data_IF_250815248035
#
_entry.id   IF_250815248035
#
_cell.length_a   1.000
_cell.length_b   1.000
_cell.length_c   1.000
_cell.angle_alpha   90.00
_cell.angle_beta   90.00
_cell.angle_gamma   90.00
#
_symmetry.space_group_name_H-M   'P 1'
#
loop_
_entity.id
_entity.type
_entity.pdbx_description
1 polymer ?
#
# COMPACT_ATOMS: atom_id res chain seq x y z
N UNK A 1 -20.00 13.63 -17.95
CA UNK A 1 -19.05 12.21 -16.99
C UNK A 1 -20.12 13.10 -15.50
N UNK A 2 -20.85 13.04 -14.73
CA UNK A 2 -21.25 13.63 -13.55
C UNK A 2 -20.53 13.62 -12.84
N UNK A 3 -19.92 14.74 -11.82
CA UNK A 3 -19.38 14.09 -10.64
C UNK A 3 -19.70 13.37 -9.66
N UNK A 4 -19.06 12.24 -9.46
CA UNK A 4 -19.99 11.38 -8.52
C UNK A 4 -19.06 11.49 -7.06
N UNK A 5 -19.44 11.89 -6.37
CA UNK A 5 -18.43 12.35 -5.44
C UNK A 5 -18.16 11.29 -4.38
N UNK A 6 -17.84 10.18 -4.80
CA UNK A 6 -17.77 8.47 -3.95
C UNK A 6 -16.20 8.59 -4.16
N UNK A 7 -15.43 9.51 -4.32
CA UNK A 7 -13.85 10.14 -4.30
C UNK A 7 -13.11 10.52 -3.70
N UNK A 8 -14.54 11.83 -2.32
CA UNK A 8 -14.01 12.86 -1.48
C UNK A 8 -13.66 11.88 -0.22
N UNK A 9 -14.36 10.60 0.13
CA UNK A 9 -14.24 10.09 1.32
C UNK A 9 -12.29 10.10 1.24
N UNK A 10 -11.35 10.84 2.10
CA UNK A 10 -10.12 10.40 2.04
C UNK A 10 -9.87 9.23 2.45
N UNK A 11 -10.20 8.10 3.36
CA UNK A 11 -9.80 7.18 3.46
C UNK A 11 -10.43 5.88 3.06
N UNK A 12 -11.23 5.82 2.33
CA UNK A 12 -11.90 5.32 1.72
C UNK A 12 -11.32 4.80 -0.20
N UNK A 13 -11.19 5.84 -0.48
CA UNK A 13 -10.30 6.02 -1.96
C UNK A 13 -11.64 5.35 -2.80
N UNK A 14 -12.49 5.63 -2.74
CA UNK A 14 -13.43 4.76 -3.67
C UNK A 14 -13.99 3.63 -3.64
N UNK A 15 -13.41 2.71 -3.05
CA UNK A 15 -13.65 1.11 -2.96
C UNK A 15 -14.63 0.76 -2.40
N UNK A 16 -16.15 1.51 -2.65
CA UNK A 16 -17.54 1.49 -2.16
C UNK A 16 -17.88 0.72 -2.49
N UNK A 17 -18.53 -0.16 -2.31
CA UNK A 17 -19.68 -1.43 -3.50
C UNK A 17 -20.81 -0.44 -3.69
N UNK A 18 -21.18 -0.04 -4.25
CA UNK A 18 -22.53 0.40 -5.32
C UNK A 18 -23.65 -0.97 -5.03
N UNK A 19 -24.91 -0.68 -4.10
CA UNK A 19 -25.78 -1.03 -3.59
C UNK A 19 -26.63 -1.87 -4.40
N UNK A 20 -27.49 -3.12 -4.32
CA UNK A 20 -28.24 -3.79 -5.86
C UNK A 20 -28.86 -2.74 -6.81
N UNK A 21 -28.50 -2.76 -7.84
CA UNK A 21 -29.12 -1.98 -8.49
C UNK A 21 -28.43 -0.57 -9.61
N UNK A 22 -27.36 -0.51 -9.02
CA UNK A 22 -26.44 0.27 -9.72
C UNK A 22 -25.74 0.17 -10.54
N UNK A 23 -25.16 0.59 -12.08
CA UNK A 23 -24.35 0.53 -12.61
C UNK A 23 -22.89 -0.12 -13.02
N UNK A 24 -22.84 -1.02 -12.28
CA UNK A 24 -21.65 -2.08 -12.21
C UNK A 24 -20.38 -1.78 -12.26
N UNK A 25 -20.16 -0.10 -11.40
CA UNK A 25 -18.75 0.44 -11.83
C UNK A 25 -18.33 -0.36 -10.41
N UNK A 26 -16.89 -0.61 -10.17
CA UNK A 26 -15.90 -0.91 -9.11
C UNK A 26 -14.77 0.00 -9.09
N UNK A 27 -14.30 0.38 -8.53
CA UNK A 27 -12.85 1.37 -8.81
C UNK A 27 -11.75 0.44 -8.29
N UNK A 28 -12.27 -1.09 -7.70
CA UNK A 28 -11.03 -2.30 -7.83
C UNK A 28 -11.18 -2.99 -9.08
N UNK A 29 -11.91 -2.58 -9.65
CA UNK A 29 -11.87 -3.72 -11.23
C UNK A 29 -10.96 -3.00 -12.10
N UNK A 30 -11.72 -1.60 -12.10
CA UNK A 30 -10.93 0.02 -13.04
C UNK A 30 -9.45 -0.22 -12.89
N UNK A 31 -9.18 -0.04 -11.25
CA UNK A 31 -7.54 0.17 -11.23
C UNK A 31 -7.00 -1.25 -11.33
N UNK A 32 -7.81 -2.48 -11.30
CA UNK A 32 -6.84 -3.67 -11.76
C UNK A 32 -6.52 -3.70 -12.74
N UNK A 33 -7.55 -2.77 -13.70
CA UNK A 33 -7.08 -3.29 -15.23
C UNK A 33 -6.27 -1.95 -16.09
N UNK A 34 -6.11 -0.94 -15.32
CA UNK A 34 -5.68 0.33 -15.97
C UNK A 34 -4.40 0.76 -14.97
N UNK A 35 -4.40 0.51 -13.77
CA UNK A 35 -2.93 1.46 -12.49
C UNK A 35 -1.67 0.80 -13.30
N UNK A 36 -0.98 1.76 -13.09
CA UNK A 36 0.30 1.70 -13.01
C UNK A 36 0.98 0.67 -12.15
N UNK A 37 2.25 0.07 -12.73
CA UNK A 37 2.42 -0.67 -11.65
C UNK A 37 2.89 0.29 -10.42
N UNK A 38 2.94 -0.40 -9.14
CA UNK A 38 3.36 0.06 -7.82
C UNK A 38 4.71 0.26 -8.33
N UNK A 39 5.56 1.33 -7.08
CA UNK A 39 6.64 2.19 -7.02
C UNK A 39 7.56 1.17 -6.40
N UNK A 40 9.09 0.95 -7.00
CA UNK A 40 10.15 0.23 -6.56
C UNK A 40 10.92 0.74 -4.86
N UNK A 41 11.23 -0.05 -4.49
CA UNK A 41 12.05 0.43 -2.98
C UNK A 41 13.25 1.36 -4.49
N UNK A 42 14.26 2.37 -3.67
CA UNK A 42 15.15 2.95 -4.59
C UNK A 42 16.16 1.31 -3.93
N UNK A 43 17.51 1.62 -4.46
CA UNK A 43 18.36 0.61 -5.02
C UNK A 43 19.38 0.58 -3.57
N UNK A 44 19.57 -0.43 -2.65
CA UNK A 44 19.79 -0.66 -1.56
C UNK A 44 21.33 0.07 -1.54
N UNK A 45 21.88 0.49 -2.61
CA UNK A 45 23.03 0.84 -2.56
C UNK A 45 23.07 2.45 -1.82
N UNK A 46 21.95 3.44 -1.93
CA UNK A 46 21.53 4.48 -1.82
C UNK A 46 21.83 4.73 -0.18
N UNK A 47 21.08 3.47 0.59
CA UNK A 47 21.24 3.37 1.99
C UNK A 47 22.14 2.55 2.41
N UNK A 48 23.76 2.67 2.97
CA UNK A 48 24.41 1.48 3.49
C UNK A 48 23.52 1.00 4.78
N UNK A 49 23.08 1.49 5.87
CA UNK A 49 22.64 1.23 7.02
C UNK A 49 21.45 0.41 6.84
N UNK A 50 20.27 0.56 6.16
CA UNK A 50 19.51 -0.25 5.59
C UNK A 50 20.01 -1.66 4.88
N UNK A 51 21.01 -1.45 3.69
CA UNK A 51 21.50 -2.91 3.12
C UNK A 51 22.23 -3.67 4.39
N UNK A 52 22.66 -3.20 5.00
CA UNK A 52 23.24 -3.91 6.26
C UNK A 52 22.57 -4.18 7.30
N UNK A 53 21.41 -3.37 7.69
CA UNK A 53 20.29 -4.04 8.88
C UNK A 53 19.69 -5.30 8.32
N UNK A 54 18.89 -4.95 6.81
CA UNK A 54 18.78 -5.65 6.15
C UNK A 54 19.42 -7.24 5.50
N UNK A 55 21.20 -6.91 5.58
CA UNK A 55 21.81 -8.16 5.49
C UNK A 55 21.80 -9.18 7.09
N UNK A 56 22.10 -8.37 8.00
CA UNK A 56 22.28 -8.75 9.36
C UNK A 56 21.17 -9.14 10.55
N UNK A 57 20.08 -8.69 9.69
CA UNK A 57 18.28 -8.99 10.14
C UNK A 57 17.76 -9.74 9.94
N UNK A 58 17.91 -10.43 8.64
CA UNK A 58 16.67 -11.15 7.53
C UNK A 58 14.91 -11.23 8.46
N UNK A 59 15.90 -12.07 9.72
CA UNK A 59 14.42 -12.67 9.96
C UNK A 59 13.60 -11.57 10.77
N UNK A 60 13.78 -10.64 11.34
CA UNK A 60 12.63 -9.37 11.57
C UNK A 60 12.17 -8.95 10.27
N UNK A 61 12.80 -8.94 9.23
CA UNK A 61 12.13 -7.92 7.93
C UNK A 61 11.61 -9.73 7.05
N UNK A 62 11.36 -10.54 7.85
CA UNK A 62 10.83 -11.96 7.16
C UNK A 62 9.20 -10.98 6.75
N UNK A 63 9.02 -11.28 5.50
CA UNK A 63 7.58 -10.77 4.68
C UNK A 63 7.00 -12.43 4.64
N UNK A 64 5.75 -12.26 5.52
CA UNK A 64 5.09 -13.49 5.65
C UNK A 64 3.57 -13.28 4.91
N UNK A 65 3.27 -13.49 4.20
CA UNK A 65 2.37 -13.54 3.03
C UNK A 65 1.52 -14.68 3.41
N UNK A 66 -0.13 -14.43 4.18
CA UNK A 66 -0.85 -15.69 4.52
C UNK A 66 -1.31 -16.07 2.53
N UNK A 67 -0.97 -15.68 1.46
CA UNK A 67 -1.81 -15.50 0.48
C UNK A 67 -0.92 -16.25 -0.43
N UNK A 68 -1.06 -17.71 -1.15
CA UNK A 68 -0.04 -18.25 -1.71
C UNK A 68 -0.12 -17.71 -2.74
N UNK A 69 1.50 -16.93 -2.87
CA UNK A 69 1.61 -16.02 -3.83
C UNK A 69 1.94 -16.63 -5.78
N UNK A 70 2.15 -18.21 -5.48
CA UNK A 70 2.48 -18.77 -6.77
C UNK A 70 1.80 -18.97 -7.47
N UNK A 71 0.26 -19.30 -6.63
CA UNK A 71 -0.92 -19.75 -6.64
C UNK A 71 -1.98 -18.16 -7.77
N UNK A 72 -1.97 -17.13 -6.86
CA UNK A 72 -1.89 -15.98 -7.44
C UNK A 72 -1.83 -15.51 -8.45
N UNK A 73 -0.12 -15.60 -8.56
CA UNK A 73 0.48 -15.32 -10.20
C UNK A 73 0.24 -15.95 -11.15
N UNK A 74 0.08 -17.24 -10.61
CA UNK A 74 -0.62 -18.21 -11.97
C UNK A 74 -2.23 -18.04 -12.31
N UNK A 75 -2.73 -17.83 -11.42
CA UNK A 75 -4.28 -17.24 -11.92
C UNK A 75 -4.69 -16.00 -12.72
N UNK A 76 -3.57 -15.37 -12.27
CA UNK A 76 -3.38 -13.91 -13.01
C UNK A 76 -2.54 -13.75 -14.32
N UNK A 77 -2.08 -14.73 -14.53
CA UNK A 77 -0.98 -15.12 -16.05
C UNK A 77 -1.63 -14.18 -17.18
N UNK A 78 -3.06 -14.43 -17.26
CA UNK A 78 -3.84 -14.19 -18.22
C UNK A 78 -4.92 -12.35 -18.39
N UNK A 79 -4.35 -12.22 -17.37
CA UNK A 79 -4.59 -10.51 -17.12
C UNK A 79 -4.28 -9.86 -18.01
N UNK A 80 -5.12 -8.70 -18.55
CA UNK A 80 -4.31 -7.52 -19.55
C UNK A 80 -3.45 -6.95 -18.85
N UNK A 81 -3.70 -6.34 -17.54
CA UNK A 81 -2.46 -5.54 -16.60
C UNK A 81 -1.20 -5.98 -16.15
N UNK A 82 -0.19 -6.87 -17.37
CA UNK A 82 0.73 -7.80 -16.21
C UNK A 82 1.60 -6.63 -15.31
N UNK A 83 2.19 -5.89 -16.30
CA UNK A 83 2.82 -4.53 -15.64
C UNK A 83 2.13 -4.38 -13.95
N UNK A 84 1.00 -4.26 -13.69
CA UNK A 84 0.68 -4.19 -12.10
C UNK A 84 0.42 -5.30 -11.73
N UNK A 85 0.17 -6.34 -12.28
CA UNK A 85 0.38 -7.87 -11.76
C UNK A 85 1.66 -8.11 -11.50
N UNK A 86 2.55 -8.12 -12.02
CA UNK A 86 4.13 -8.34 -11.49
C UNK A 86 4.75 -7.66 -10.40
N UNK A 87 4.49 -6.15 -10.35
CA UNK A 87 4.43 -5.55 -9.06
C UNK A 87 4.08 -5.84 -8.18
N UNK A 88 2.65 -6.28 -8.52
CA UNK A 88 1.60 -7.15 -6.63
C UNK A 88 2.25 -8.35 -6.45
N UNK A 89 2.71 -8.88 -7.29
CA UNK A 89 3.53 -10.78 -7.05
C UNK A 89 5.07 -10.20 -6.46
N UNK A 90 5.76 -9.47 -6.63
CA UNK A 90 6.84 -8.88 -6.44
C UNK A 90 6.39 -8.70 -4.78
N UNK A 91 5.85 -7.35 -4.48
CA UNK A 91 5.29 -6.65 -3.84
C UNK A 91 4.59 -7.80 -2.11
N UNK A 92 4.42 -8.75 -2.57
CA UNK A 92 4.07 -9.85 -2.01
C UNK A 92 4.81 -10.75 -1.57
N UNK A 93 6.21 -10.91 -2.74
CA UNK A 93 6.90 -11.36 -2.25
C UNK A 93 8.49 -10.85 -1.21
N UNK A 94 8.24 -9.75 -1.15
CA UNK A 94 9.41 -9.13 -0.90
C UNK A 94 9.23 -8.01 0.04
N UNK A 95 8.10 -7.25 -0.13
CA UNK A 95 7.53 -6.50 0.71
C UNK A 95 6.75 -4.96 -0.32
N UNK A 96 5.71 -4.48 -0.13
CA UNK A 96 5.83 -3.52 -0.60
C UNK A 96 6.60 -1.98 -0.34
N UNK A 97 7.05 -1.38 -1.67
CA UNK A 97 7.46 0.12 -1.19
C UNK A 97 6.28 1.12 -0.77
N UNK A 98 6.35 1.71 0.59
CA UNK A 98 5.35 2.39 1.21
C UNK A 98 5.29 4.11 0.17
N UNK A 99 3.78 3.67 -0.49
CA UNK A 99 3.48 5.11 -0.83
C UNK A 99 3.35 6.38 -0.27
N UNK A 100 4.13 6.39 0.58
CA UNK A 100 4.42 7.11 2.08
C UNK A 100 5.39 8.32 1.97
N UNK A 101 5.55 9.16 1.64
CA UNK A 101 5.99 10.22 2.25
C UNK A 101 6.97 10.28 3.50
N UNK A 102 8.15 10.85 3.82
CA UNK A 102 8.74 10.64 4.51
C UNK A 102 8.29 11.29 5.90
N UNK A 103 7.87 11.67 6.86
CA UNK A 103 7.40 12.05 7.88
C UNK A 103 7.92 13.57 7.68
N UNK A 104 7.67 14.62 7.81
CA UNK A 104 7.57 16.04 8.20
C UNK A 104 8.99 16.11 9.78
N UNK A 105 9.68 16.15 9.39
CA UNK A 105 10.28 16.87 11.43
C UNK A 105 9.04 17.54 11.58
N UNK A 106 8.41 18.02 11.47
CA UNK A 106 7.44 18.97 11.85
C UNK A 106 6.78 18.11 13.36
N UNK A 107 6.36 18.10 14.29
CA UNK A 107 5.53 17.50 15.46
C UNK A 107 4.12 18.07 15.57
N UNK A 108 3.56 17.53 14.63
CA UNK A 108 1.51 17.89 14.89
C UNK A 108 1.20 17.24 16.50
N UNK A 109 1.12 17.82 16.96
CA UNK A 109 0.06 17.74 18.51
C UNK A 109 -0.98 17.12 18.13
N UNK A 110 -1.93 16.09 18.11
CA UNK A 110 -3.27 15.69 17.83
C UNK A 110 -3.81 16.05 19.28
N UNK A 111 -5.15 16.02 19.05
CA UNK A 111 -6.03 16.40 20.58
C UNK A 111 -6.03 14.87 20.95
N UNK A 112 -6.02 13.85 20.42
CA UNK A 112 -6.09 12.55 20.61
C UNK A 112 -4.84 11.66 21.89
N UNK A 113 -3.70 12.64 21.81
CA UNK A 113 -2.13 12.60 22.70
C UNK A 113 -2.08 13.80 23.99
N UNK A 114 -2.75 13.75 24.44
CA UNK A 114 -3.02 14.70 25.82
C UNK A 114 -2.15 14.01 26.72
N UNK A 115 -0.16 14.47 26.47
CA UNK A 115 0.54 14.27 27.28
C UNK A 115 -0.59 15.14 28.83
N UNK A 116 -0.35 14.42 30.06
CA UNK A 116 -1.13 14.82 31.09
C UNK A 116 0.20 15.24 31.84
N UNK A 117 0.90 16.51 31.68
CA UNK A 117 1.54 16.45 32.55
C UNK A 117 1.34 16.44 34.32
N UNK A 118 1.51 15.95 34.99
CA UNK A 118 1.96 15.70 35.92
C UNK A 118 2.35 16.61 36.33
N UNK A 119 2.22 17.56 37.39
CA UNK A 119 2.63 18.85 38.30
C UNK A 119 2.88 18.24 39.76
N UNK A 120 4.00 17.57 39.77
CA UNK A 120 4.32 17.37 40.82
C UNK A 120 4.45 18.30 41.98
N UNK A 121 2.97 18.04 42.70
CA UNK A 121 3.48 19.43 44.07
C UNK A 121 3.98 18.69 44.86
#
# INVERSE_FOLDING_TARGET
MADREYGTRKFKRGYEWEWPGATGYSNAIDSSLWASPLDEPPPLSVDTKAAFALKQYKEFFKIVSPIDVNMFEFLLKDHPNQPFVKSVVRGLRHGFWPMSELPSDDISYTKNHQVIEITLQ
#
